data_IF_694911868661
#
_entry.id   IF_694911868661
#
_cell.length_a   1.000
_cell.length_b   1.000
_cell.length_c   1.000
_cell.angle_alpha   90.00
_cell.angle_beta   90.00
_cell.angle_gamma   90.00
#
_symmetry.space_group_name_H-M   'P 1'
#
loop_
_entity.id
_entity.type
_entity.pdbx_description
1 polymer ?
#
# COMPACT_ATOMS: atom_id res chain seq x y z
N UNK A 1 2.80 5.26 18.85
CA UNK A 1 3.45 5.95 17.54
C UNK A 1 3.58 4.89 16.25
N UNK A 2 2.53 4.31 15.34
CA UNK A 2 3.05 3.03 14.59
C UNK A 2 2.05 3.47 13.23
N UNK A 3 2.98 3.08 11.90
CA UNK A 3 2.68 2.77 10.72
C UNK A 3 3.71 2.49 9.94
N UNK A 4 4.35 1.12 10.44
CA UNK A 4 5.01 0.35 10.08
C UNK A 4 4.99 -0.96 10.60
N UNK A 5 5.43 -2.58 10.10
CA UNK A 5 5.70 -3.18 10.70
C UNK A 5 6.70 -3.39 11.67
N UNK A 6 6.39 -4.20 12.97
CA UNK A 6 7.84 -4.82 13.80
C UNK A 6 8.97 -5.27 13.21
N UNK A 7 9.91 -4.85 13.68
CA UNK A 7 11.51 -5.68 13.29
C UNK A 7 11.10 -7.13 13.96
N UNK A 8 10.27 -7.40 14.35
CA UNK A 8 9.82 -8.62 15.00
C UNK A 8 8.91 -9.77 14.05
N UNK A 9 8.67 -9.05 13.02
CA UNK A 9 7.10 -9.24 12.28
C UNK A 9 7.28 -10.37 11.79
N UNK A 10 6.92 -11.67 11.55
CA UNK A 10 7.36 -12.90 9.90
C UNK A 10 7.16 -12.25 8.72
N UNK A 11 5.51 -11.38 9.05
CA UNK A 11 5.04 -10.63 7.80
C UNK A 11 6.42 -10.32 6.75
N UNK A 12 7.42 -9.67 7.03
CA UNK A 12 8.94 -9.01 6.52
C UNK A 12 9.20 -10.08 5.24
N UNK A 13 9.70 -9.70 4.40
CA UNK A 13 10.91 -10.30 3.27
C UNK A 13 12.02 -10.47 3.86
N UNK A 14 12.13 -11.74 4.92
CA UNK A 14 13.51 -11.39 5.14
C UNK A 14 14.28 -13.29 5.11
N UNK A 15 13.66 -13.82 4.34
CA UNK A 15 14.28 -14.97 3.42
C UNK A 15 14.86 -15.35 2.56
N UNK A 16 14.89 -14.46 1.84
CA UNK A 16 15.97 -14.62 0.66
C UNK A 16 16.58 -12.73 0.53
N UNK A 17 18.05 -13.33 0.58
CA UNK A 17 19.15 -12.30 0.81
C UNK A 17 19.89 -12.17 -0.62
N UNK A 18 20.42 -11.31 -1.52
CA UNK A 18 21.69 -11.04 -2.10
C UNK A 18 22.51 -11.50 -2.01
N UNK A 19 23.62 -11.31 -2.70
CA UNK A 19 25.22 -11.62 -2.52
C UNK A 19 25.82 -9.87 -1.85
N UNK A 20 25.01 -9.19 -1.98
CA UNK A 20 25.04 -7.40 -1.16
C UNK A 20 24.45 -7.44 0.27
N UNK A 21 23.72 -8.82 0.41
CA UNK A 21 23.20 -8.81 1.70
C UNK A 21 21.29 -8.15 2.07
N UNK A 22 21.03 -7.55 1.13
CA UNK A 22 19.88 -7.09 0.79
C UNK A 22 19.02 -8.73 0.78
N UNK A 23 17.94 -7.91 1.26
CA UNK A 23 16.92 -8.59 1.17
C UNK A 23 16.09 -8.45 -0.27
N UNK A 24 15.74 -9.36 -0.81
CA UNK A 24 14.98 -10.06 -1.71
C UNK A 24 13.67 -9.72 -1.62
N UNK A 25 12.85 -9.34 -2.46
CA UNK A 25 11.18 -9.38 -2.77
C UNK A 25 11.48 -9.86 -3.97
N UNK A 26 10.98 -11.39 -4.61
CA UNK A 26 10.74 -11.63 -5.85
C UNK A 26 9.15 -11.01 -6.57
N UNK A 27 9.56 -10.60 -7.82
CA UNK A 27 8.01 -10.09 -7.82
C UNK A 27 7.64 -10.89 -9.08
N UNK A 28 5.89 -10.77 -9.84
CA UNK A 28 6.20 -11.12 -11.17
C UNK A 28 5.16 -10.07 -11.76
N UNK A 29 5.42 -9.42 -13.13
CA UNK A 29 4.09 -8.82 -13.38
C UNK A 29 3.38 -9.28 -14.67
N UNK A 30 2.29 -9.53 -14.30
CA UNK A 30 1.02 -10.12 -15.28
C UNK A 30 0.20 -9.04 -15.57
N UNK A 31 -0.46 -9.37 -16.67
CA UNK A 31 -1.26 -8.79 -17.00
C UNK A 31 -0.67 -7.41 -18.58
N UNK A 32 -1.47 -6.67 -18.59
CA UNK A 32 -1.18 -5.67 -20.04
C UNK A 32 -0.11 -4.45 -19.05
N UNK A 33 0.61 -4.46 -19.54
CA UNK A 33 0.98 -3.60 -19.18
C UNK A 33 1.99 -2.20 -20.50
N UNK A 34 1.59 -1.35 -20.56
CA UNK A 34 2.38 -0.14 -21.57
C UNK A 34 3.40 -0.18 -21.22
N UNK A 35 5.31 0.36 -22.43
CA UNK A 35 6.29 0.58 -22.39
C UNK A 35 6.30 1.70 -20.46
N UNK A 36 5.99 2.68 -20.70
CA UNK A 36 5.73 3.61 -20.06
C UNK A 36 5.89 3.67 -18.25
N UNK A 37 4.25 2.56 -18.19
CA UNK A 37 3.94 1.66 -17.32
C UNK A 37 5.01 1.16 -16.31
N UNK A 38 5.87 -0.32 -17.61
CA UNK A 38 6.76 -0.68 -16.75
C UNK A 38 7.97 0.17 -16.63
N UNK A 39 8.30 0.48 -17.49
CA UNK A 39 9.38 1.95 -16.69
C UNK A 39 9.10 2.67 -15.47
N UNK A 40 7.72 2.89 -14.98
CA UNK A 40 7.42 3.45 -13.89
C UNK A 40 7.76 2.44 -12.69
N UNK A 41 7.17 1.30 -13.03
CA UNK A 41 7.38 0.32 -12.00
C UNK A 41 8.40 -0.08 -11.79
N UNK A 42 9.18 -0.34 -13.04
CA UNK A 42 11.11 -0.57 -12.47
C UNK A 42 11.64 0.66 -11.57
N UNK A 43 11.62 1.85 -12.25
CA UNK A 43 11.98 3.22 -11.80
C UNK A 43 11.42 3.05 -10.15
N UNK A 44 10.35 2.91 -9.83
CA UNK A 44 9.53 2.47 -7.78
C UNK A 44 10.33 1.90 -7.46
N UNK A 45 10.97 0.32 -8.56
CA UNK A 45 11.83 -0.98 -7.37
C UNK A 45 13.03 0.22 -7.21
N UNK A 46 13.66 0.36 -8.28
CA UNK A 46 14.81 0.92 -8.24
C UNK A 46 15.24 2.53 -7.33
N UNK A 47 14.12 3.07 -6.57
CA UNK A 47 14.26 3.87 -6.18
C UNK A 47 14.02 3.46 -4.70
N UNK A 48 13.41 2.62 -4.28
CA UNK A 48 13.39 1.70 -3.02
C UNK A 48 14.64 0.87 -2.61
N UNK A 49 15.36 -0.13 -4.20
CA UNK A 49 16.62 -0.24 -3.79
C UNK A 49 17.35 0.40 -3.73
N UNK A 50 17.81 1.78 -4.30
CA UNK A 50 18.93 2.72 -3.78
C UNK A 50 18.64 3.41 -2.34
N UNK A 51 17.17 3.48 -1.56
CA UNK A 51 17.47 3.88 -0.63
C UNK A 51 17.40 3.32 0.34
N UNK A 52 16.98 1.71 0.63
CA UNK A 52 17.21 0.87 1.67
C UNK A 52 17.96 -0.18 1.28
N UNK A 53 17.74 -1.28 2.08
CA UNK A 53 18.12 -3.04 2.04
C UNK A 53 17.37 -3.89 1.10
N UNK A 54 16.62 -3.17 0.70
CA UNK A 54 15.53 -3.86 -0.25
C UNK A 54 15.88 -4.01 -1.49
N UNK A 55 15.91 -5.00 -1.95
CA UNK A 55 15.74 -5.03 -3.83
C UNK A 55 14.83 -6.06 -4.17
N UNK A 56 13.23 -5.74 -5.40
CA UNK A 56 12.97 -6.39 -6.23
C UNK A 56 14.18 -7.47 -7.16
N UNK A 57 13.31 -8.11 -7.60
CA UNK A 57 14.00 -9.44 -8.41
C UNK A 57 12.74 -10.16 -9.16
N UNK A 58 13.14 -10.49 -10.55
CA UNK A 58 12.06 -11.49 -10.88
C UNK A 58 12.15 -12.83 -10.45
N UNK A 59 11.27 -13.19 -9.70
CA UNK A 59 10.86 -14.56 -9.38
C UNK A 59 11.67 -15.48 -10.29
N UNK A 60 11.84 -16.47 -9.29
CA UNK A 60 12.26 -17.56 -9.82
C UNK A 60 11.25 -18.58 -9.67
N UNK A 61 11.02 -19.90 -10.67
CA UNK A 61 10.04 -20.63 -10.54
C UNK A 61 9.51 -21.49 -9.02
N UNK A 62 11.08 -21.72 -8.40
CA UNK A 62 10.75 -22.14 -6.67
C UNK A 62 10.56 -21.32 -5.48
N UNK A 63 9.90 -20.08 -6.11
CA UNK A 63 9.94 -19.23 -4.77
C UNK A 63 8.30 -19.22 -4.70
N UNK A 64 8.35 -19.15 -3.85
CA UNK A 64 6.43 -19.31 -3.28
C UNK A 64 5.74 -18.16 -2.85
N UNK A 65 6.94 -17.48 -2.10
CA UNK A 65 6.19 -15.81 -1.83
C UNK A 65 6.78 -15.11 -2.83
N UNK A 66 5.82 -14.33 -3.52
CA UNK A 66 5.92 -13.19 -4.60
C UNK A 66 5.54 -12.06 -4.09
N UNK A 67 5.38 -10.65 -5.20
CA UNK A 67 4.59 -9.81 -5.33
C UNK A 67 4.11 -10.12 -7.11
N UNK A 68 2.72 -10.32 -7.06
CA UNK A 68 2.10 -10.33 -8.62
C UNK A 68 1.71 -8.65 -8.56
N UNK A 69 2.01 -8.22 -9.80
CA UNK A 69 1.92 -7.18 -10.13
C UNK A 69 0.74 -7.01 -11.31
N UNK A 70 -0.33 -6.67 -11.23
CA UNK A 70 -0.98 -7.55 -12.10
C UNK A 70 -1.89 -6.11 -12.81
N UNK A 71 -2.64 -6.24 -14.30
CA UNK A 71 -3.34 -4.88 -14.62
C UNK A 71 -4.61 -6.21 -15.22
N UNK A 72 -5.70 -5.89 -14.37
CA UNK A 72 -6.90 -6.45 -15.04
C UNK A 72 -8.01 -5.27 -15.64
N UNK A 73 -8.12 -5.61 -16.93
CA UNK A 73 -9.02 -4.85 -17.88
C UNK A 73 -10.24 -4.07 -16.75
N UNK A 74 -11.00 -4.89 -16.01
CA UNK A 74 -12.53 -4.27 -15.68
C UNK A 74 -12.00 -4.22 -13.90
N UNK A 75 -10.63 -4.25 -13.38
CA UNK A 75 -10.60 -4.02 -11.68
C UNK A 75 -9.50 -3.38 -11.63
N UNK A 76 -8.80 -2.16 -12.51
CA UNK A 76 -8.00 -1.45 -12.45
C UNK A 76 -6.14 -2.11 -12.14
N UNK A 77 -5.42 -1.75 -11.51
CA UNK A 77 -4.32 -2.38 -11.25
C UNK A 77 -4.13 -2.87 -10.12
N UNK A 78 -3.92 -4.14 -9.75
CA UNK A 78 -3.21 -4.49 -8.32
C UNK A 78 -2.08 -5.11 -8.28
N UNK A 79 -1.74 -4.97 -6.32
CA UNK A 79 -0.41 -5.49 -5.86
C UNK A 79 -0.57 -6.88 -5.08
N UNK A 80 -1.02 -7.94 -5.45
CA UNK A 80 -1.42 -8.83 -4.94
C UNK A 80 0.40 -9.77 -4.16
N UNK A 81 -0.08 -9.99 -2.82
CA UNK A 81 0.72 -11.04 -2.44
C UNK A 81 0.84 -12.23 -2.30
N UNK A 82 1.18 -12.81 -2.59
CA UNK A 82 1.22 -14.37 -2.56
C UNK A 82 2.42 -15.04 -1.43
N UNK A 83 1.98 -15.15 -0.47
CA UNK A 83 2.38 -15.86 0.88
C UNK A 83 1.83 -17.56 0.77
N UNK A 84 2.70 -18.11 0.27
CA UNK A 84 2.20 -19.81 0.71
C UNK A 84 2.92 -20.49 2.09
N UNK A 85 4.69 -20.11 2.12
CA UNK A 85 4.99 -20.00 3.25
C UNK A 85 4.83 -19.54 4.52
N UNK A 86 3.72 -18.93 4.86
CA UNK A 86 3.11 -18.90 6.19
C UNK A 86 1.65 -19.57 6.31
N UNK A 87 1.38 -20.09 5.06
CA UNK A 87 0.07 -20.57 5.52
C UNK A 87 0.33 -22.47 6.03
N UNK A 88 1.19 -22.37 6.64
CA UNK A 88 1.37 -23.95 7.20
C UNK A 88 1.68 -24.13 8.62
N UNK A 89 1.26 -22.68 9.66
CA UNK A 89 1.34 -22.99 10.83
C UNK A 89 0.31 -21.30 11.40
N UNK A 90 -0.02 -21.80 12.09
CA UNK A 90 -1.12 -20.68 12.90
C UNK A 90 -2.48 -20.10 12.21
N UNK A 91 -3.49 -20.51 12.85
CA UNK A 91 -4.99 -19.99 12.64
C UNK A 91 -4.73 -18.47 13.32
N UNK A 92 -4.30 -17.60 12.25
CA UNK A 92 -4.45 -16.08 12.15
C UNK A 92 -5.68 -15.67 13.14
N UNK A 93 -5.69 -15.21 14.36
CA UNK A 93 -6.62 -14.64 15.09
C UNK A 93 -6.43 -13.24 14.05
N UNK A 94 -7.78 -12.69 13.26
CA UNK A 94 -8.38 -12.33 12.38
C UNK A 94 -7.70 -10.94 12.49
N UNK A 95 -6.38 -10.87 11.26
CA UNK A 95 -5.51 -9.83 10.87
C UNK A 95 -6.73 -9.31 10.18
N UNK A 96 -7.09 -7.92 10.95
CA UNK A 96 -7.52 -6.97 10.25
C UNK A 96 -6.82 -7.35 8.48
N UNK A 97 -7.58 -7.59 7.76
CA UNK A 97 -7.37 -7.69 6.49
C UNK A 97 -6.86 -6.27 6.43
N UNK A 98 -5.92 -6.07 5.70
CA UNK A 98 -5.41 -5.32 4.26
C UNK A 98 -6.06 -5.69 3.76
N UNK A 99 -7.78 -5.21 3.75
CA UNK A 99 -8.37 -5.24 2.32
C UNK A 99 -7.31 -4.58 1.02
N UNK A 100 -7.10 -5.57 0.28
CA UNK A 100 -6.26 -5.43 -0.66
C UNK A 100 -6.65 -3.96 -1.26
N UNK A 101 -5.65 -2.66 -0.89
CA UNK A 101 -5.79 -2.09 -1.33
C UNK A 101 -5.95 -1.71 -2.60
N UNK A 102 -7.29 -1.66 -3.17
CA UNK A 102 -7.88 -1.18 -4.37
C UNK A 102 -7.08 -0.12 -4.67
N UNK A 103 -6.74 0.45 -5.83
CA UNK A 103 -5.40 1.19 -6.19
C UNK A 103 -7.03 2.19 -6.43
N UNK A 104 -7.38 3.05 -5.27
CA UNK A 104 -8.47 4.17 -5.65
C UNK A 104 -8.22 5.11 -6.28
N UNK A 105 -7.82 5.21 -7.69
CA UNK A 105 -7.49 5.80 -8.62
C UNK A 105 -8.84 6.88 -8.72
N UNK A 106 -8.81 7.96 -7.43
CA UNK A 106 -9.84 8.87 -7.58
C UNK A 106 -9.65 9.90 -8.76
N UNK A 107 -10.72 9.44 -9.09
CA UNK A 107 -11.02 10.44 -10.47
C UNK A 107 -11.00 11.81 -9.93
N UNK A 108 -10.67 12.78 -10.47
CA UNK A 108 -10.74 14.14 -10.01
C UNK A 108 -12.88 14.59 -10.37
N UNK A 109 -13.20 13.55 -10.91
CA UNK A 109 -14.63 14.13 -11.22
C UNK A 109 -15.83 13.43 -10.65
N UNK A 110 -15.25 12.97 -9.25
CA UNK A 110 -16.44 12.32 -8.65
C UNK A 110 -17.33 11.53 -8.89
N UNK A 111 -17.52 10.51 -9.78
CA UNK A 111 -18.39 9.88 -10.41
C UNK A 111 -17.77 8.49 -9.99
N UNK A 112 -18.39 7.67 -9.51
CA UNK A 112 -18.44 5.88 -8.94
C UNK A 112 -17.51 5.64 -8.46
N UNK A 113 -17.27 5.19 -6.99
CA UNK A 113 -16.97 4.28 -6.25
C UNK A 113 -17.42 2.68 -6.97
N UNK A 114 -16.42 1.90 -7.45
CA UNK A 114 -17.14 0.57 -8.56
C UNK A 114 -16.27 -0.44 -6.59
N UNK A 115 -17.36 -0.95 -6.48
CA UNK A 115 -17.10 -1.48 -5.09
C UNK A 115 -16.73 -3.00 -5.76
N UNK A 116 -15.32 -3.52 -5.48
CA UNK A 116 -14.95 -4.63 -5.82
C UNK A 116 -15.09 -5.48 -5.23
N UNK A 117 -15.76 -6.50 -5.39
CA UNK A 117 -15.77 -7.31 -4.45
C UNK A 117 -14.50 -8.24 -3.33
N UNK A 118 -14.70 -8.44 -2.32
CA UNK A 118 -13.96 -9.07 -1.27
C UNK A 118 -13.71 -11.06 -2.13
N UNK A 119 -12.58 -11.07 -2.53
CA UNK A 119 -12.42 -12.84 -2.80
C UNK A 119 -11.70 -13.36 -1.41
N UNK A 120 -12.93 -13.70 -0.18
CA UNK A 120 -12.50 -14.89 0.49
C UNK A 120 -11.61 -16.14 -0.51
N UNK A 121 -10.50 -16.24 0.22
CA UNK A 121 -10.29 -17.58 0.15
C UNK A 121 -10.17 -18.54 0.76
N UNK A 122 -11.57 -18.94 0.83
CA UNK A 122 -11.68 -20.40 1.83
C UNK A 122 -11.57 -21.99 0.89
N UNK A 123 -10.88 -22.40 1.05
CA UNK A 123 -10.85 -23.88 0.77
C UNK A 123 -12.17 -24.57 0.98
N UNK A 124 -12.94 -24.76 0.50
CA UNK A 124 -14.30 -25.58 0.59
C UNK A 124 -14.87 -25.09 -0.79
N UNK A 125 -14.87 -26.56 -1.82
CA UNK A 125 -15.89 -26.47 -2.91
C UNK A 125 -17.23 -26.32 -2.87
N UNK A 126 -18.27 -24.99 -3.03
CA UNK A 126 -19.63 -24.78 -3.22
C UNK A 126 -19.49 -23.90 -4.54
N UNK A 127 -20.50 -25.26 -5.41
CA UNK A 127 -21.55 -24.61 -6.65
C UNK A 127 -21.67 -23.31 -6.57
N UNK A 128 -21.19 -22.51 -7.68
CA UNK A 128 -22.07 -21.30 -7.85
C UNK A 128 -23.23 -21.52 -8.81
N UNK A 129 -24.62 -21.47 -8.46
CA UNK A 129 -25.45 -21.30 -9.42
C UNK A 129 -25.84 -19.68 -9.26
N UNK A 130 -26.22 -19.02 -9.88
CA UNK A 130 -26.86 -17.56 -10.81
C UNK A 130 -25.59 -16.40 -10.51
N UNK A 131 -25.86 -16.06 -11.71
CA UNK A 131 -25.17 -14.96 -12.25
C UNK A 131 -26.27 -13.72 -12.12
N UNK A 132 -26.59 -12.29 -11.54
CA UNK A 132 -27.28 -11.83 -12.42
C UNK A 132 -27.16 -10.85 -13.52
N UNK A 133 -27.41 -11.05 -14.51
CA UNK A 133 -27.46 -10.44 -15.83
C UNK A 133 -27.77 -8.75 -15.64
N UNK A 134 -26.36 -8.20 -15.75
CA UNK A 134 -26.72 -7.05 -16.19
C UNK A 134 -25.90 -6.43 -17.20
N UNK A 135 -26.37 -6.65 -18.01
CA UNK A 135 -26.11 -6.12 -19.75
C UNK A 135 -26.35 -4.57 -19.73
N UNK A 136 -24.82 -3.98 -19.02
CA UNK A 136 -24.66 -2.74 -19.58
C UNK A 136 -23.46 -2.43 -19.97
N UNK A 137 -23.00 -1.79 -21.37
CA UNK A 137 -22.05 -2.01 -22.04
C UNK A 137 -21.61 -0.80 -21.43
N UNK A 138 -20.21 -1.02 -20.11
CA UNK A 138 -20.04 0.11 -19.75
C UNK A 138 -17.95 -0.09 -20.27
N UNK A 139 -17.53 0.39 -21.57
CA UNK A 139 -15.90 0.72 -21.50
C UNK A 139 -16.01 1.69 -20.74
N UNK A 140 -14.98 0.82 -19.33
CA UNK A 140 -14.30 1.31 -18.47
C UNK A 140 -13.14 1.93 -19.35
N UNK A 141 -12.70 3.32 -20.01
CA UNK A 141 -11.51 3.47 -19.93
C UNK A 141 -10.38 3.45 -18.65
N UNK A 142 -9.17 2.60 -19.42
CA UNK A 142 -8.40 2.33 -18.53
C UNK A 142 -7.81 3.51 -17.74
N UNK A 143 -8.32 3.53 -16.29
CA UNK A 143 -8.12 4.64 -15.53
C UNK A 143 -6.65 5.43 -15.49
N UNK A 144 -6.97 6.66 -16.16
CA UNK A 144 -5.01 7.43 -16.74
C UNK A 144 -4.75 7.30 -14.80
N UNK A 145 -3.84 7.28 -14.58
CA UNK A 145 -2.87 7.76 -13.21
C UNK A 145 -2.57 6.56 -12.45
N UNK A 146 -3.37 5.50 -12.85
CA UNK A 146 -3.23 4.13 -11.38
C UNK A 146 -1.51 3.62 -11.48
N UNK A 147 -1.27 3.49 -12.68
CA UNK A 147 0.25 3.05 -13.18
C UNK A 147 1.53 4.33 -13.16
N UNK A 148 1.05 5.45 -12.55
CA UNK A 148 2.10 6.45 -12.28
C UNK A 148 2.88 6.21 -11.29
N UNK A 149 4.13 6.91 -11.63
CA UNK A 149 5.18 6.87 -10.27
C UNK A 149 4.78 6.76 -8.97
N UNK A 150 4.20 8.03 -8.65
CA UNK A 150 3.89 7.96 -6.95
C UNK A 150 2.93 6.94 -6.06
N UNK A 151 1.85 6.40 -7.49
CA UNK A 151 0.73 5.38 -6.86
C UNK A 151 2.02 4.33 -6.99
N UNK A 152 2.73 3.49 -7.73
CA UNK A 152 3.66 2.65 -7.94
C UNK A 152 4.34 2.69 -6.64
N UNK A 153 5.02 3.84 -5.82
CA UNK A 153 5.88 3.73 -4.66
C UNK A 153 4.94 3.59 -3.84
N UNK A 154 3.44 4.26 -3.46
CA UNK A 154 3.22 3.80 -2.36
C UNK A 154 2.64 2.29 -2.27
N UNK A 155 2.36 1.51 -3.62
CA UNK A 155 1.81 0.60 -3.44
C UNK A 155 3.08 -0.62 -3.19
N UNK A 156 4.17 -0.73 -3.45
CA UNK A 156 5.36 -0.81 -3.46
C UNK A 156 5.53 -0.58 -1.63
N UNK A 157 5.26 0.38 -0.66
CA UNK A 157 5.71 0.70 0.41
C UNK A 157 4.57 -0.53 0.92
N UNK A 158 3.56 -0.66 0.44
CA UNK A 158 2.77 -1.32 1.45
C UNK A 158 2.95 -2.66 1.41
N UNK A 159 3.35 -3.23 0.57
CA UNK A 159 4.23 -4.95 0.42
C UNK A 159 4.95 -4.87 0.92
N UNK A 160 6.05 -3.59 1.34
CA UNK A 160 6.89 -4.14 2.14
C UNK A 160 7.17 -3.85 3.45
N UNK A 161 5.50 -2.90 4.16
CA UNK A 161 5.10 -3.35 5.13
C UNK A 161 4.68 -1.71 5.93
N UNK A 162 4.71 -0.28 5.10
CA UNK A 162 3.81 0.65 5.54
C UNK A 162 2.51 0.57 5.27
N UNK A 163 1.85 0.83 6.60
CA UNK A 163 0.46 1.37 6.46
C UNK A 163 0.30 2.39 6.02
N UNK A 164 -0.54 3.39 6.05
CA UNK A 164 -1.11 4.79 5.80
C UNK A 164 -0.58 5.86 6.86
N UNK A 165 0.07 6.60 6.94
CA UNK A 165 0.43 7.80 7.62
C UNK A 165 -0.71 8.30 8.59
N UNK A 166 -1.85 8.43 7.61
CA UNK A 166 -3.29 9.00 8.46
C UNK A 166 -3.45 7.74 9.64
N UNK A 167 -2.91 6.68 9.31
CA UNK A 167 -3.49 5.49 10.27
C UNK A 167 -2.59 5.25 11.48
N UNK A 168 -1.61 6.29 11.14
CA UNK A 168 -0.94 6.31 12.74
C UNK A 168 -1.85 6.50 14.09
N UNK A 169 -1.24 5.80 14.99
CA UNK A 169 -2.20 6.05 16.33
C UNK A 169 -2.06 7.29 17.18
N UNK A 170 -0.97 8.40 16.74
CA UNK A 170 -0.73 9.41 17.35
C UNK A 170 -1.06 10.30 16.58
N UNK A 171 -1.89 10.09 15.27
CA UNK A 171 -2.28 10.90 14.07
C UNK A 171 -3.35 11.94 14.74
N UNK A 172 -3.69 11.71 15.97
CA UNK A 172 -4.75 12.96 16.31
C UNK A 172 -4.11 14.22 16.80
N UNK A 173 -3.01 13.95 17.45
CA UNK A 173 -1.89 15.11 17.23
C UNK A 173 -1.67 15.99 16.46
N UNK A 174 -1.73 15.82 14.97
CA UNK A 174 -1.39 15.96 14.18
C UNK A 174 -2.96 16.21 12.81
N UNK A 175 -3.78 15.55 12.70
CA UNK A 175 -4.94 15.81 11.98
C UNK A 175 -5.79 15.61 12.61
N UNK A 176 -6.95 16.29 12.50
CA UNK A 176 -8.59 15.68 12.66
C UNK A 176 -9.52 14.82 11.86
N UNK A 177 -9.74 13.85 12.04
CA UNK A 177 -10.50 13.08 11.03
C UNK A 177 -12.12 13.48 10.91
N UNK A 178 -12.49 13.93 9.78
CA UNK A 178 -14.13 14.34 9.62
C UNK A 178 -15.41 13.04 9.43
N UNK A 179 -15.43 12.11 10.15
CA UNK A 179 -15.80 10.96 9.72
C UNK A 179 -17.33 11.18 9.50
N UNK A 180 -18.31 12.36 9.32
CA UNK A 180 -19.45 12.70 9.27
C UNK A 180 -18.99 13.09 7.78
N UNK A 181 -17.81 12.99 6.79
CA UNK A 181 -18.12 13.45 5.73
C UNK A 181 -17.29 12.19 4.83
N UNK A 182 -17.07 11.09 5.57
CA UNK A 182 -17.32 9.98 5.05
C UNK A 182 -17.96 8.96 5.32
N UNK A 183 -18.51 8.04 4.06
CA UNK A 183 -18.89 6.95 3.91
C UNK A 183 -18.70 6.12 5.10
N UNK A 184 -20.11 5.45 5.53
CA UNK A 184 -19.71 4.49 6.74
C UNK A 184 -18.39 3.45 6.13
N UNK A 185 -19.12 2.80 5.30
CA UNK A 185 -18.37 1.83 5.03
C UNK A 185 -16.77 1.85 4.53
N UNK A 186 -16.21 3.41 4.48
CA UNK A 186 -15.18 3.67 4.42
C UNK A 186 -14.28 3.89 5.47
N UNK A 187 -15.18 4.07 7.05
CA UNK A 187 -14.68 4.41 8.15
C UNK A 187 -13.35 3.85 8.56
N UNK A 188 -13.32 2.04 8.11
CA UNK A 188 -12.57 1.44 8.22
C UNK A 188 -10.68 1.62 8.08
N UNK A 189 -11.10 2.46 6.74
CA UNK A 189 -9.45 3.09 6.03
C UNK A 189 -9.03 4.25 6.78
N UNK A 190 -10.33 4.78 8.21
CA UNK A 190 -9.50 5.76 8.67
C UNK A 190 -9.54 5.49 10.24
N UNK A 191 -9.30 4.32 10.47
CA UNK A 191 -8.77 3.19 11.58
C UNK A 191 -7.68 3.69 12.25
N UNK A 192 -7.28 3.93 13.58
CA UNK A 192 -5.56 3.94 13.67
C UNK A 192 -5.40 2.55 14.20
N UNK A 193 -4.18 2.08 13.09
CA UNK A 193 -3.35 0.94 13.28
C UNK A 193 -3.18 0.85 15.03
N UNK A 194 -3.57 -0.64 15.67
CA UNK A 194 -3.29 -1.00 16.99
C UNK A 194 -1.74 -0.93 17.46
N UNK A 195 -1.51 -0.37 18.36
CA UNK A 195 0.32 -0.57 19.37
C UNK A 195 0.90 -2.32 19.16
N UNK A 196 -0.21 -3.23 19.32
CA UNK A 196 0.58 -4.48 19.23
C UNK A 196 1.29 -4.80 17.81
N UNK A 197 0.76 -4.09 17.01
CA UNK A 197 0.97 -4.51 15.41
C UNK A 197 2.05 -3.86 14.61
N UNK A 198 1.89 -3.04 15.45
CA UNK A 198 2.83 -1.34 14.11
C UNK A 198 3.53 -0.62 14.81
N UNK A 199 4.68 -0.01 14.73
CA UNK A 199 5.71 0.83 15.57
C UNK A 199 6.45 2.11 14.29
N UNK A 200 6.21 3.13 14.62
CA UNK A 200 7.13 4.61 13.83
C UNK A 200 8.31 4.19 13.34
N UNK A 201 8.89 3.50 14.44
CA UNK A 201 10.36 3.23 14.71
C UNK A 201 11.17 5.12 15.09
N UNK A 202 10.26 5.67 15.90
CA UNK A 202 10.59 7.32 16.57
C UNK A 202 10.68 8.18 15.22
N UNK A 203 9.88 7.88 14.21
CA UNK A 203 9.65 8.83 12.89
C UNK A 203 9.17 9.43 13.12
N UNK A 204 8.64 11.01 13.44
CA UNK A 204 8.25 12.32 13.24
C UNK A 204 6.35 11.75 12.05
N UNK A 205 5.93 12.40 12.43
CA UNK A 205 4.62 12.77 11.64
C UNK A 205 4.59 13.02 10.79
N UNK A 206 5.01 12.38 9.03
CA UNK A 206 5.08 13.06 8.50
C UNK A 206 3.88 13.33 7.47
N UNK A 207 3.38 14.59 7.06
CA UNK A 207 2.53 14.93 6.11
C UNK A 207 2.90 14.93 4.70
N UNK A 208 3.68 14.73 4.47
CA UNK A 208 4.55 15.08 2.94
C UNK A 208 4.58 13.51 2.85
N UNK A 209 4.44 12.55 3.41
CA UNK A 209 4.86 11.23 2.93
C UNK A 209 3.98 10.54 1.67
N UNK A 210 4.20 9.54 1.09
CA UNK A 210 3.54 9.21 0.20
C UNK A 210 2.38 8.38 0.71
N UNK A 211 2.82 7.81 2.08
CA UNK A 211 1.43 7.03 2.41
C UNK A 211 0.40 7.84 3.07
N UNK A 212 0.05 9.21 3.23
CA UNK A 212 -0.62 10.29 3.49
C UNK A 212 -1.80 10.75 2.47
N UNK A 213 -2.83 10.00 3.17
CA UNK A 213 -4.04 10.22 2.20
C UNK A 213 -4.05 11.96 1.94
N UNK A 214 -4.95 12.10 1.11
CA UNK A 214 -5.19 13.59 0.77
C UNK A 214 -6.14 14.37 1.39
N UNK A 215 -6.32 15.22 1.42
CA UNK A 215 -7.67 16.36 2.52
C UNK A 215 -9.46 15.70 2.14
N UNK A 216 -9.32 15.31 1.02
CA UNK A 216 -10.78 14.99 1.13
C UNK A 216 -10.79 13.59 0.00
N UNK A 217 -9.74 12.78 0.62
CA UNK A 217 -9.74 11.54 0.28
C UNK A 217 -10.78 10.38 1.10
N UNK A 218 -11.63 9.42 0.21
CA UNK A 218 -13.42 9.11 1.01
C UNK A 218 -13.92 9.71 0.96
N UNK A 219 -14.12 10.94 0.70
CA UNK A 219 -15.04 12.12 1.14
C UNK A 219 -16.27 11.52 0.08
N UNK A 220 -17.86 11.38 0.69
CA UNK A 220 -18.80 11.07 0.56
C UNK A 220 -19.27 12.04 -0.75
N UNK A 221 -18.84 13.15 -0.85
CA UNK A 221 -19.17 14.43 -1.68
C UNK A 221 -17.67 15.30 -2.30
N UNK A 222 -17.56 15.53 -3.15
CA UNK A 222 -16.36 16.31 -3.74
C UNK A 222 -16.44 17.97 -3.12
N UNK A 223 -15.36 18.17 -2.43
CA UNK A 223 -15.05 19.69 -1.99
C UNK A 223 -15.33 19.47 -0.33
N UNK A 224 -15.76 17.99 0.20
CA UNK A 224 -15.81 17.86 1.69
C UNK A 224 -14.55 17.59 2.21
N UNK A 225 -13.64 18.27 3.55
CA UNK A 225 -12.74 17.79 3.96
C UNK A 225 -12.51 16.67 4.81
N UNK A 226 -12.52 15.63 4.30
CA UNK A 226 -12.40 14.48 5.77
C UNK A 226 -10.91 14.42 6.70
N UNK A 227 -9.90 14.73 6.31
CA UNK A 227 -8.62 15.33 7.21
C UNK A 227 -8.09 16.55 7.38
N UNK A 228 -8.50 17.83 8.16
CA UNK A 228 -7.95 18.52 8.23
C UNK A 228 -6.36 18.65 9.21
N UNK A 229 -5.96 18.78 8.99
CA UNK A 229 -4.25 19.07 8.81
C UNK A 229 -4.62 20.10 10.60
N UNK A 230 -3.66 19.78 11.72
CA UNK A 230 -3.35 21.16 13.32
C UNK A 230 -2.45 21.84 12.42
N UNK A 231 -1.35 21.77 12.16
CA UNK A 231 -0.84 22.81 11.16
C UNK A 231 -1.21 23.20 9.93
N UNK A 232 -1.87 24.03 10.11
CA UNK A 232 -2.36 24.80 9.04
C UNK A 232 -1.41 24.91 7.38
N UNK A 233 -0.01 25.06 7.41
CA UNK A 233 1.26 24.79 7.15
C UNK A 233 1.01 23.87 5.85
N UNK A 234 0.48 22.61 6.27
CA UNK A 234 0.05 21.27 5.59
C UNK A 234 -1.08 20.91 4.95
N UNK A 235 -1.91 21.76 5.22
CA UNK A 235 -3.36 21.91 5.00
C UNK A 235 -3.87 21.56 3.53
N UNK A 236 -2.73 21.92 2.51
CA UNK A 236 -3.01 21.85 0.79
C UNK A 236 -1.92 20.82 -0.01
N UNK A 237 -1.00 20.03 1.22
CA UNK A 237 -0.04 19.33 1.13
C UNK A 237 -0.25 17.76 1.15
N UNK A 238 -0.86 17.74 2.20
CA UNK A 238 -1.14 16.02 2.25
C UNK A 238 -2.02 15.26 0.87
N UNK A 239 -1.30 14.32 1.04
CA UNK A 239 -1.64 13.55 -0.02
C UNK A 239 -1.29 13.86 -1.40
N UNK A 240 -0.10 15.09 -1.39
CA UNK A 240 0.42 15.47 -2.76
C UNK A 240 1.55 15.17 -3.44
N UNK A 241 2.34 14.20 -2.53
CA UNK A 241 3.48 13.49 -2.69
C UNK A 241 3.73 13.01 -3.92
N UNK A 242 4.89 12.75 -4.89
CA UNK A 242 5.28 12.75 -5.81
C UNK A 242 6.63 11.84 -5.93
N UNK A 243 6.95 11.41 -4.48
CA UNK A 243 7.76 10.14 -4.44
C UNK A 243 7.90 9.55 -2.72
N UNK A 244 8.57 8.93 -2.18
CA UNK A 244 8.70 8.22 -0.83
C UNK A 244 9.71 9.54 -0.31
N UNK A 245 9.14 10.07 0.94
CA UNK A 245 10.05 10.74 1.93
C UNK A 245 11.27 9.95 2.82
N UNK A 246 12.26 11.03 2.90
CA UNK A 246 13.09 10.48 3.98
C UNK A 246 12.31 9.56 5.39
N UNK A 247 11.46 10.30 5.91
CA UNK A 247 10.97 9.42 6.64
C UNK A 247 10.35 7.77 6.37
N UNK A 248 9.78 8.08 5.27
CA UNK A 248 9.67 6.55 4.44
C UNK A 248 10.16 5.31 4.51
N UNK A 249 11.31 6.08 3.60
CA UNK A 249 12.79 5.18 4.15
C UNK A 249 13.24 4.84 5.39
N UNK A 250 13.51 5.51 6.44
CA UNK A 250 14.22 5.39 7.46
C UNK A 250 13.02 4.58 8.07
N UNK A 251 11.74 4.62 8.40
CA UNK A 251 10.77 3.00 9.00
C UNK A 251 11.17 1.89 8.10
N UNK A 252 11.24 2.00 6.60
CA UNK A 252 11.71 0.50 5.97
C UNK A 252 13.00 0.04 6.25
N UNK A 253 14.47 1.46 6.57
CA UNK A 253 14.74 1.15 6.83
C UNK A 253 15.70 0.51 8.45
N UNK A 254 14.93 0.88 9.29
CA UNK A 254 14.35 1.46 10.56
C UNK A 254 14.13 -1.00 10.71
N UNK A 255 12.86 -1.03 10.29
CA UNK A 255 12.14 -2.60 10.31
C UNK A 255 12.92 -3.55 9.34
N UNK A 256 13.98 -3.52 8.56
CA UNK A 256 14.54 -4.17 7.92
C UNK A 256 16.16 -4.23 8.60
N UNK A 257 16.44 -3.56 9.79
CA UNK A 257 17.50 -2.81 10.11
C UNK A 257 18.94 -2.94 9.38
N UNK A 258 18.23 -2.03 8.10
CA UNK A 258 19.58 -1.93 7.02
C UNK A 258 20.71 -1.50 7.69
N UNK A 259 21.63 -1.91 7.36
CA UNK A 259 23.08 -1.26 7.42
C UNK A 259 23.43 0.26 6.70
N UNK A 260 22.77 0.77 5.72
CA UNK A 260 23.03 1.67 4.82
C UNK A 260 21.29 1.89 4.85
N UNK A 261 20.82 3.97 4.78
CA UNK A 261 20.06 3.78 4.33
C UNK A 261 20.07 5.61 3.96
N UNK A 262 19.38 5.27 2.36
CA UNK A 262 19.62 6.58 1.52
C UNK A 262 20.67 7.10 1.41
N UNK A 263 21.73 5.82 0.99
CA UNK A 263 23.39 6.12 0.70
C UNK A 263 24.09 6.45 2.09
N UNK A 264 24.07 6.35 3.42
CA UNK A 264 24.57 6.76 4.67
C UNK A 264 25.12 5.91 5.52
N UNK A 265 25.53 5.85 5.93
CA UNK A 265 25.28 4.72 7.29
C UNK A 265 23.98 4.86 8.59
N UNK A 266 23.68 3.45 8.65
CA UNK A 266 22.18 3.86 9.43
C UNK A 266 22.36 2.83 11.05
N UNK A 267 22.61 3.64 11.56
CA UNK A 267 22.42 2.90 13.18
C UNK A 267 21.05 3.47 13.96
N UNK A 268 20.65 1.97 14.37
CA UNK A 268 19.17 2.20 15.14
C UNK A 268 19.11 2.90 16.27
#
# INVERSE_FOLDING_TARGET
>A
MRNALKATSSNRWTDIRNSQGKYVIPFIISGQFTSQERQNIQKAMDAVAKNTCIQFRARNLNELDYVDIQNRRDEGYLFEVLRISTLRQVAIPKLVECEVDKCLCWSPDGANLVELGVFKVGLTSVSVTQKPSLTQNFVSPAFPGCAEYPTIVHELMHKIGLWHEHMRYDRDKHIKVHFENIPQEFHAQFRKIDEIDSTTYNVPYDFLSVMHYGKESGARQRGLTTMETLDSRYRDLIGTAKDASSSDYRKICAMYKCGRCMGKAFRQ
#
